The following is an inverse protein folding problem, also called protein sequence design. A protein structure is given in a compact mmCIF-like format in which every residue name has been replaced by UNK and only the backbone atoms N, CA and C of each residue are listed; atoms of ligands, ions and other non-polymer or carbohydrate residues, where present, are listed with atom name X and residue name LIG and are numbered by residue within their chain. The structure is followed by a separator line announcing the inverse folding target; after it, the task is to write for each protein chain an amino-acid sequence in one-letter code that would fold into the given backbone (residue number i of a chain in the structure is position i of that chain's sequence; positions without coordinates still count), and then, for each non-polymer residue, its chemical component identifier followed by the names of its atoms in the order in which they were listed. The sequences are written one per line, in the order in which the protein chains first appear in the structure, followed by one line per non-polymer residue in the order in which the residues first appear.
data_IF_282725223228
#
_entry.id   IF_282725223228
#
_cell.length_a   1.000
_cell.length_b   1.000
_cell.length_c   1.000
_cell.angle_alpha   90.00
_cell.angle_beta   90.00
_cell.angle_gamma   90.00
#
_symmetry.space_group_name_H-M   'P 1'
#
loop_
_entity.id
_entity.type
_entity.pdbx_description
1 polymer ?
#
# COMPACT_ATOMS: atom_id res chain seq x y z
N UNK A 1 2.17 33.79 12.29
CA UNK A 1 0.99 33.04 12.92
C UNK A 1 1.32 31.96 13.73
N UNK A 2 1.39 31.56 14.58
CA UNK A 2 1.53 30.66 15.52
C UNK A 2 0.33 30.08 15.56
N UNK A 3 -0.50 28.47 14.81
CA UNK A 3 -1.84 27.98 15.40
C UNK A 3 -1.78 27.32 16.63
N UNK A 4 -1.97 28.30 17.83
CA UNK A 4 -1.83 26.88 18.78
C UNK A 4 -3.03 25.71 18.75
N UNK A 5 -2.72 24.78 18.44
CA UNK A 5 -3.43 23.35 18.13
C UNK A 5 -4.49 23.06 19.40
N UNK A 6 -3.78 23.43 21.04
CA UNK A 6 -4.26 23.19 22.18
C UNK A 6 -5.80 23.79 22.36
N UNK A 7 -5.53 24.64 21.92
CA UNK A 7 -7.02 25.61 22.13
C UNK A 7 -8.55 25.31 21.59
N UNK A 8 -8.01 24.08 20.56
CA UNK A 8 -9.02 24.11 19.55
C UNK A 8 -9.81 22.94 20.14
N UNK A 9 -9.44 21.85 21.18
CA UNK A 9 -10.50 20.96 21.42
C UNK A 9 -10.99 20.84 22.76
N UNK A 10 -11.78 21.75 23.40
CA UNK A 10 -12.54 21.82 24.60
C UNK A 10 -13.49 20.08 24.86
N UNK A 11 -13.27 19.09 25.79
CA UNK A 11 -13.50 18.02 26.58
C UNK A 11 -14.46 17.66 25.47
N UNK A 12 -14.10 16.20 24.63
CA UNK A 12 -15.09 15.87 23.98
C UNK A 12 -16.47 14.89 24.56
N UNK A 13 -17.50 15.43 23.94
CA UNK A 13 -19.03 14.85 24.68
C UNK A 13 -18.99 13.80 24.36
N UNK A 14 -19.56 13.35 25.61
CA UNK A 14 -19.54 11.76 25.85
C UNK A 14 -21.33 11.05 25.54
N UNK A 15 -21.25 11.82 23.67
CA UNK A 15 -22.23 10.90 23.19
C UNK A 15 -22.25 10.86 21.97
N UNK A 16 -21.78 9.27 21.88
CA UNK A 16 -21.87 8.38 20.24
C UNK A 16 -23.30 8.64 20.36
N UNK A 17 -23.45 9.54 18.97
CA UNK A 17 -24.92 9.20 17.99
C UNK A 17 -25.10 8.15 17.55
N UNK A 18 -25.79 7.67 17.41
CA UNK A 18 -25.84 6.07 16.45
C UNK A 18 -25.88 6.45 14.79
N UNK A 19 -25.35 5.64 13.74
CA UNK A 19 -25.74 5.88 12.71
C UNK A 19 -26.76 6.07 12.05
N UNK A 20 -27.75 5.78 11.99
CA UNK A 20 -29.34 6.08 11.87
C UNK A 20 -29.77 7.68 11.88
N UNK A 21 -28.97 8.74 12.28
CA UNK A 21 -29.28 9.86 12.88
C UNK A 21 -28.72 10.54 11.99
N UNK A 22 -27.91 10.28 10.73
CA UNK A 22 -26.56 11.16 9.95
C UNK A 22 -28.06 11.93 9.27
N UNK A 23 -28.24 13.37 9.32
CA UNK A 23 -28.65 14.29 8.20
C UNK A 23 -28.57 13.67 7.20
N UNK A 24 -29.34 13.30 5.88
CA UNK A 24 -28.69 13.71 5.04
C UNK A 24 -28.71 15.31 4.12
N UNK A 25 -29.34 16.25 4.70
CA UNK A 25 -29.51 17.32 4.72
C UNK A 25 -28.30 18.12 4.79
N UNK A 26 -27.37 18.08 4.23
CA UNK A 26 -25.89 18.82 4.58
C UNK A 26 -25.18 19.24 3.18
N UNK A 27 -25.32 20.35 3.49
CA UNK A 27 -25.07 21.00 1.73
C UNK A 27 -23.91 20.76 0.86
N UNK A 28 -22.72 20.77 1.73
CA UNK A 28 -21.80 19.07 1.16
C UNK A 28 -22.02 18.48 0.57
N UNK A 29 -22.46 17.60 1.53
CA UNK A 29 -23.02 16.39 0.78
C UNK A 29 -24.07 16.71 -0.38
N UNK A 30 -24.88 17.36 -0.52
CA UNK A 30 -25.69 17.28 -1.41
C UNK A 30 -24.85 18.03 -3.10
N UNK A 31 -23.82 18.98 -2.65
CA UNK A 31 -23.15 19.54 -4.01
C UNK A 31 -21.72 18.61 -4.29
N UNK A 32 -21.64 17.92 -3.54
CA UNK A 32 -20.86 16.57 -3.39
C UNK A 32 -21.44 15.81 -4.43
N UNK A 33 -22.42 14.93 -3.92
CA UNK A 33 -23.60 14.50 -4.84
C UNK A 33 -24.02 14.80 -6.65
N UNK A 34 -24.08 16.30 -6.37
CA UNK A 34 -24.37 16.72 -7.68
C UNK A 34 -23.17 16.96 -8.51
N UNK A 35 -22.13 16.91 -8.19
CA UNK A 35 -20.89 17.49 -8.84
C UNK A 35 -20.07 16.52 -9.25
N UNK A 36 -19.35 15.57 -8.16
CA UNK A 36 -18.85 14.32 -8.15
C UNK A 36 -19.00 12.82 -8.82
N UNK A 37 -17.70 12.31 -9.38
CA UNK A 37 -18.29 11.13 -10.16
C UNK A 37 -19.31 10.04 -8.88
N UNK A 38 -19.85 9.40 -10.26
CA UNK A 38 -20.53 8.04 -9.28
C UNK A 38 -19.82 6.63 -9.15
N UNK A 39 -18.31 7.07 -9.69
CA UNK A 39 -17.46 5.97 -8.80
C UNK A 39 -16.61 6.28 -7.38
N UNK A 40 -17.28 7.34 -6.76
CA UNK A 40 -16.88 7.78 -5.34
C UNK A 40 -17.47 6.51 -4.69
N UNK A 41 -16.74 5.71 -3.31
CA UNK A 41 -17.39 4.79 -2.71
C UNK A 41 -18.24 5.39 -1.27
N UNK A 42 -16.61 6.09 -0.36
CA UNK A 42 -17.12 6.41 1.08
C UNK A 42 -18.07 7.27 1.23
N UNK A 43 -18.28 8.47 0.58
CA UNK A 43 -19.47 8.80 0.98
C UNK A 43 -21.08 8.04 0.93
N UNK A 44 -20.84 7.28 0.01
CA UNK A 44 -22.34 6.27 0.33
C UNK A 44 -22.58 5.57 1.47
N UNK A 45 -21.63 5.45 2.42
CA UNK A 45 -21.29 4.13 3.36
C UNK A 45 -21.22 5.27 4.29
N UNK A 46 -20.47 6.39 4.43
CA UNK A 46 -20.27 7.39 5.26
C UNK A 46 -20.66 8.54 5.20
N UNK A 47 -21.93 9.05 5.30
CA UNK A 47 -22.03 10.29 4.62
C UNK A 47 -21.91 11.44 5.39
N UNK A 48 -20.72 11.95 5.62
CA UNK A 48 -20.02 12.72 6.99
C UNK A 48 -19.60 13.90 5.76
N UNK A 49 -19.43 15.17 6.31
CA UNK A 49 -19.22 15.95 5.29
C UNK A 49 -17.75 16.83 6.83
N UNK A 50 -16.49 16.07 6.88
CA UNK A 50 -15.88 16.45 8.10
C UNK A 50 -15.15 17.83 7.87
N UNK A 51 -15.15 18.37 9.05
CA UNK A 51 -14.53 19.89 8.62
C UNK A 51 -13.39 20.31 10.00
N UNK A 52 -13.02 18.80 10.99
CA UNK A 52 -11.43 19.06 11.70
C UNK A 52 -11.20 17.33 11.76
N UNK A 53 -9.53 17.30 12.03
CA UNK A 53 -9.08 16.48 12.83
C UNK A 53 -8.02 16.54 13.64
N UNK A 54 -7.98 15.59 14.73
CA UNK A 54 -6.97 15.35 15.69
C UNK A 54 -6.72 14.18 16.29
N UNK A 55 -5.41 13.18 16.24
CA UNK A 55 -4.96 12.04 16.52
C UNK A 55 -6.22 11.12 15.96
N UNK A 56 -7.13 10.13 16.18
CA UNK A 56 -8.11 9.44 16.48
C UNK A 56 -9.54 9.69 16.15
N UNK A 57 -9.29 11.42 16.10
CA UNK A 57 -11.00 11.83 16.17
C UNK A 57 -11.35 12.95 14.83
N UNK A 58 -12.21 13.04 14.50
CA UNK A 58 -12.48 13.77 13.50
C UNK A 58 -14.22 14.26 14.08
N UNK A 59 -14.18 15.82 13.28
CA UNK A 59 -15.40 16.27 13.34
C UNK A 59 -15.99 16.67 12.30
N UNK A 60 -17.71 16.44 12.04
CA UNK A 60 -18.25 16.72 10.48
C UNK A 60 -18.22 18.45 10.77
N UNK A 61 -19.05 18.63 9.87
CA UNK A 61 -19.27 20.21 9.43
C UNK A 61 -20.86 20.66 10.53
N UNK A 62 -21.48 19.67 11.12
CA UNK A 62 -22.86 20.19 11.94
C UNK A 62 -21.86 19.69 13.94
N UNK A 63 -20.33 19.73 13.96
CA UNK A 63 -19.77 19.66 15.21
C UNK A 63 -19.99 18.63 15.76
N UNK A 64 -20.46 17.29 15.06
CA UNK A 64 -20.85 16.05 15.68
C UNK A 64 -19.40 15.34 15.80
N UNK A 65 -18.25 14.33 16.96
CA UNK A 65 -17.59 13.87 17.07
C UNK A 65 -17.30 12.54 16.53
N UNK A 66 -16.34 12.52 16.05
CA UNK A 66 -16.52 10.54 15.54
C UNK A 66 -15.14 9.74 16.32
N UNK A 67 -14.93 9.11 16.35
CA UNK A 67 -13.67 7.77 16.53
C UNK A 67 -13.42 7.76 14.81
N UNK A 68 -12.34 7.91 14.43
CA UNK A 68 -11.42 7.60 13.34
C UNK A 68 -11.05 6.11 13.10
N UNK A 69 -12.04 4.70 13.00
CA UNK A 69 -10.89 3.79 12.99
C UNK A 69 -10.91 3.51 11.41
N UNK A 70 -11.07 4.25 10.32
CA UNK A 70 -10.82 3.81 9.16
C UNK A 70 -9.34 4.63 8.81
N UNK A 71 -8.61 5.76 9.62
CA UNK A 71 -7.34 6.49 9.41
C UNK A 71 -6.84 6.49 8.01
N UNK A 72 -8.04 6.87 6.78
CA UNK A 72 -7.87 6.92 5.66
C UNK A 72 -7.02 5.79 5.14
N UNK A 73 -7.75 4.55 5.12
CA UNK A 73 -7.61 3.44 4.45
C UNK A 73 -6.19 2.89 5.21
N UNK A 74 -5.64 3.66 6.51
CA UNK A 74 -4.10 3.30 6.62
C UNK A 74 -3.64 4.03 6.33
N UNK A 75 -3.37 5.45 6.04
CA UNK A 75 -2.22 5.92 5.13
C UNK A 75 -2.33 7.20 6.37
N UNK A 76 -3.21 7.49 8.07
CA UNK A 76 -2.73 8.44 9.29
C UNK A 76 -1.90 7.09 9.97
N UNK A 77 -1.15 6.80 9.99
CA UNK A 77 -0.89 5.79 10.92
C UNK A 77 -0.57 6.86 12.36
N UNK A 78 -0.34 7.64 12.17
CA UNK A 78 0.04 8.51 13.66
C UNK A 78 -1.28 9.49 13.63
N UNK A 79 -2.06 9.48 13.03
CA UNK A 79 -3.84 9.86 13.17
C UNK A 79 -3.77 11.27 12.16
N UNK A 80 -4.55 12.05 12.88
CA UNK A 80 -4.88 13.28 11.73
C UNK A 80 -4.12 14.61 12.77
N UNK A 81 -3.17 15.51 11.89
CA UNK A 81 -2.49 16.35 12.57
C UNK A 81 -1.61 16.08 13.57
N UNK A 82 -0.91 15.10 13.30
CA UNK A 82 0.20 14.78 14.39
C UNK A 82 1.63 15.90 14.35
N UNK A 83 1.65 16.50 15.50
CA UNK A 83 2.66 17.00 15.95
C UNK A 83 3.70 17.29 15.38
N UNK A 84 4.47 15.93 14.80
CA UNK A 84 5.32 15.44 14.45
C UNK A 84 5.56 16.01 12.88
N UNK A 85 4.51 15.52 12.03
CA UNK A 85 4.40 15.88 10.47
C UNK A 85 4.09 17.57 10.48
N UNK A 86 3.01 18.09 11.80
CA UNK A 86 2.53 19.56 10.74
C UNK A 86 3.99 19.96 11.05
N UNK A 87 4.83 19.52 12.66
CA UNK A 87 6.13 20.75 12.48
C UNK A 87 7.46 20.40 11.32
N UNK A 88 7.10 19.36 10.66
CA UNK A 88 8.21 18.72 9.35
C UNK A 88 7.77 19.63 8.12
N UNK A 89 6.29 20.49 8.06
CA UNK A 89 5.56 20.81 7.06
C UNK A 89 5.88 22.51 7.03
N UNK A 90 5.56 22.33 8.91
CA UNK A 90 5.99 23.94 9.28
C UNK A 90 7.26 24.44 9.32
N UNK A 91 8.53 23.27 8.96
CA UNK A 91 9.54 23.95 8.67
C UNK A 91 10.41 23.99 7.28
N UNK A 92 9.73 22.92 6.78
CA UNK A 92 9.83 23.15 4.93
C UNK A 92 8.94 24.31 4.36
N UNK A 93 8.05 25.44 5.00
CA UNK A 93 7.53 26.37 4.96
C UNK A 93 8.39 27.65 5.30
N UNK A 94 9.15 27.32 6.54
CA UNK A 94 9.69 28.76 7.22
C UNK A 94 11.04 28.89 6.43
N UNK A 95 11.93 27.17 5.82
CA UNK A 95 12.97 27.07 5.18
C UNK A 95 13.11 27.53 3.96
N UNK A 96 11.99 27.76 3.04
CA UNK A 96 11.31 28.16 1.39
C UNK A 96 12.05 26.98 0.74
N UNK A 97 12.57 25.60 1.59
CA UNK A 97 12.74 24.68 0.67
C UNK A 97 11.30 23.94 -0.84
N UNK A 98 12.09 23.60 -1.90
CA UNK A 98 11.61 23.41 -2.59
C UNK A 98 10.38 22.02 -2.85
N UNK A 99 9.15 22.77 -2.92
CA UNK A 99 7.94 21.32 -2.72
C UNK A 99 7.89 19.98 -3.63
N UNK A 100 8.40 20.37 -4.92
CA UNK A 100 8.23 19.11 -6.21
C UNK A 100 9.61 19.48 -6.59
N UNK A 101 10.28 18.91 -6.87
CA UNK A 101 11.72 18.34 -7.89
C UNK A 101 12.14 17.41 -8.75
N UNK A 102 10.70 16.64 -9.03
CA UNK A 102 11.07 15.61 -10.28
C UNK A 102 11.81 14.52 -9.18
N UNK A 103 12.63 13.94 -9.99
CA UNK A 103 13.47 13.24 -9.82
C UNK A 103 15.10 13.70 -9.21
N UNK A 104 15.16 15.14 -8.93
CA UNK A 104 16.08 15.25 -8.70
C UNK A 104 16.94 15.55 -7.28
N UNK A 105 17.63 15.53 -6.91
CA UNK A 105 18.09 15.25 -4.79
C UNK A 105 17.96 15.92 -4.47
N UNK A 106 17.50 16.20 -2.88
CA UNK A 106 17.69 17.35 -2.20
C UNK A 106 17.99 17.06 -0.73
N UNK A 107 18.36 17.72 0.32
CA UNK A 107 18.92 17.04 1.04
C UNK A 107 17.87 16.57 2.19
N UNK A 108 16.57 16.81 1.86
CA UNK A 108 15.31 16.05 2.41
C UNK A 108 15.39 14.53 1.60
N UNK A 109 15.31 14.36 0.27
CA UNK A 109 15.00 13.49 -0.16
C UNK A 109 16.12 12.47 0.19
N UNK A 110 17.99 12.82 0.48
CA UNK A 110 18.65 12.29 1.35
C UNK A 110 18.63 11.35 2.13
N UNK A 111 18.40 12.25 3.18
CA UNK A 111 18.00 12.08 4.40
C UNK A 111 16.78 10.93 4.41
N UNK A 112 15.35 11.44 3.71
CA UNK A 112 14.63 10.51 3.51
C UNK A 112 14.95 8.67 3.02
N UNK A 113 15.56 8.89 2.09
CA UNK A 113 16.19 7.72 1.54
C UNK A 113 17.07 6.92 2.47
N UNK A 114 17.82 7.86 2.87
CA UNK A 114 19.04 7.08 3.97
C UNK A 114 18.32 6.15 5.43
N UNK A 115 16.86 7.16 5.90
CA UNK A 115 16.14 6.86 6.92
C UNK A 115 15.80 5.56 6.63
N UNK A 116 15.13 4.89 5.17
CA UNK A 116 14.38 4.49 4.96
C UNK A 116 15.16 2.94 4.76
N UNK A 117 16.72 3.07 4.21
CA UNK A 117 17.30 2.07 4.07
C UNK A 117 17.71 1.78 5.24
N UNK A 118 18.25 2.07 6.49
CA UNK A 118 18.61 1.83 7.73
C UNK A 118 17.44 1.37 8.68
N UNK A 119 16.02 1.60 7.89
CA UNK A 119 15.24 0.92 8.82
C UNK A 119 14.78 -0.49 8.00
N UNK A 120 15.25 -0.65 6.79
CA UNK A 120 15.68 -2.17 6.14
C UNK A 120 15.96 -3.41 6.89
N UNK A 121 16.10 -4.21 6.92
CA UNK A 121 16.76 -5.90 7.20
C UNK A 121 18.05 -5.72 5.94
N UNK A 122 19.08 -5.37 6.90
CA UNK A 122 20.80 -5.16 6.43
C UNK A 122 20.82 -5.89 4.94
N UNK A 123 20.28 -7.61 4.82
CA UNK A 123 20.60 -8.21 4.04
C UNK A 123 19.34 -7.92 2.52
N UNK A 124 18.44 -6.90 3.06
CA UNK A 124 17.93 -6.43 1.96
C UNK A 124 18.80 -4.94 1.50
N UNK A 125 18.97 -3.94 2.46
CA UNK A 125 19.50 -3.23 2.00
C UNK A 125 21.08 -2.93 1.45
N UNK A 126 22.03 -3.66 1.45
CA UNK A 126 23.04 -4.12 0.97
C UNK A 126 22.63 -3.80 -0.27
N UNK A 127 23.42 -2.94 -0.86
CA UNK A 127 23.32 -2.48 -2.39
C UNK A 127 21.72 -2.14 -3.23
N UNK A 128 20.50 -1.95 -2.38
CA UNK A 128 19.11 -1.94 -2.96
C UNK A 128 19.22 -0.60 -3.70
N UNK A 129 17.89 -0.51 -4.61
CA UNK A 129 18.25 0.69 -5.05
C UNK A 129 16.79 1.00 -4.60
N UNK A 130 16.03 2.21 -5.11
CA UNK A 130 14.76 2.91 -5.01
C UNK A 130 14.43 3.55 -6.31
N UNK A 131 13.33 3.09 -6.31
CA UNK A 131 12.53 4.31 -7.38
C UNK A 131 11.55 5.27 -6.76
N UNK A 132 11.34 6.14 -6.86
CA UNK A 132 10.71 6.76 -6.10
C UNK A 132 9.06 7.04 -8.02
N UNK A 133 7.99 7.13 -7.14
CA UNK A 133 6.42 6.75 -8.24
C UNK A 133 5.69 7.82 -8.00
N UNK A 134 4.74 8.22 -8.91
CA UNK A 134 3.88 8.78 -8.70
C UNK A 134 3.08 8.48 -6.81
N UNK A 135 2.22 9.48 -6.63
CA UNK A 135 1.24 9.41 -5.40
C UNK A 135 0.85 8.35 -4.86
N UNK A 136 0.62 6.78 -5.53
CA UNK A 136 -0.39 6.32 -4.87
C UNK A 136 0.51 4.82 -5.21
N UNK A 137 -0.13 3.88 -4.15
CA UNK A 137 0.63 2.72 -3.93
C UNK A 137 0.09 1.76 -5.21
N UNK A 138 -0.94 1.90 -5.54
CA UNK A 138 -0.82 1.41 -7.40
C UNK A 138 0.27 1.66 -8.98
N UNK A 139 0.21 3.36 -8.66
CA UNK A 139 1.75 3.67 -9.50
C UNK A 139 3.16 2.68 -9.57
N UNK A 140 3.19 2.42 -7.81
CA UNK A 140 4.75 1.99 -6.96
C UNK A 140 4.33 0.49 -7.51
N UNK A 141 2.89 -0.57 -7.46
CA UNK A 141 3.08 -1.82 -8.37
C UNK A 141 3.21 -2.01 -9.31
N UNK A 142 2.66 -0.75 -10.24
CA UNK A 142 2.47 -0.48 -11.85
C UNK A 142 4.06 -0.72 -11.82
N UNK A 143 5.02 0.16 -11.66
CA UNK A 143 6.72 0.26 -11.36
C UNK A 143 7.29 -0.90 -10.92
N UNK A 144 6.96 -1.86 -9.66
CA UNK A 144 7.46 -3.03 -9.49
C UNK A 144 7.06 -4.12 -11.09
N UNK A 145 5.77 -4.05 -11.44
CA UNK A 145 5.69 -5.37 -12.15
C UNK A 145 6.59 -4.45 -13.60
N UNK A 146 6.83 -3.39 -14.08
CA UNK A 146 7.51 -3.23 -15.37
C UNK A 146 9.06 -3.65 -15.26
N UNK A 147 9.95 -2.91 -13.72
CA UNK A 147 10.66 -3.77 -13.18
C UNK A 147 11.27 -4.97 -13.41
N UNK A 148 10.45 -5.73 -12.81
CA UNK A 148 10.46 -7.16 -12.70
C UNK A 148 10.11 -7.85 -14.17
N UNK A 149 9.29 -7.43 -15.32
CA UNK A 149 8.78 -8.17 -16.26
C UNK A 149 10.53 -7.76 -17.27
N UNK A 150 11.10 -6.50 -17.15
CA UNK A 150 11.89 -6.29 -18.24
C UNK A 150 13.10 -6.94 -17.20
N UNK A 151 13.86 -7.30 -16.01
CA UNK A 151 14.89 -7.47 -15.25
C UNK A 151 14.64 -9.03 -15.69
N UNK A 152 13.43 -9.85 -16.21
CA UNK A 152 13.37 -11.44 -16.58
C UNK A 152 12.86 -11.40 -17.52
N UNK A 153 12.73 -10.68 -18.48
CA UNK A 153 12.20 -11.26 -20.21
C UNK A 153 11.21 -11.64 -20.19
N UNK A 154 10.43 -11.91 -19.16
CA UNK A 154 9.32 -12.55 -18.75
C UNK A 154 8.08 -11.99 -18.53
N UNK A 155 6.47 -12.47 -18.83
CA UNK A 155 5.65 -11.77 -18.88
C UNK A 155 4.81 -12.48 -17.89
N UNK A 156 4.57 -13.14 -17.07
CA UNK A 156 3.64 -13.68 -16.39
C UNK A 156 3.82 -13.29 -14.60
N UNK A 157 2.71 -13.02 -14.81
CA UNK A 157 2.65 -12.50 -12.90
C UNK A 157 1.80 -13.29 -12.15
N UNK A 158 2.37 -14.34 -11.17
CA UNK A 158 1.79 -14.74 -10.17
C UNK A 158 0.95 -13.96 -8.89
N UNK A 159 -0.25 -13.48 -8.65
CA UNK A 159 -1.17 -13.15 -8.32
C UNK A 159 -2.11 -13.98 -7.24
N UNK A 160 -2.67 -13.38 -5.85
CA UNK A 160 -3.44 -14.25 -5.33
C UNK A 160 -4.86 -14.15 -5.48
N UNK A 161 -5.87 -14.97 -5.10
CA UNK A 161 -7.08 -14.95 -4.96
C UNK A 161 -7.25 -13.57 -3.63
N UNK A 162 -8.36 -12.68 -3.11
CA UNK A 162 -8.51 -11.82 -2.15
C UNK A 162 -7.31 -10.79 -2.37
N UNK A 163 -6.31 -10.82 -2.98
CA UNK A 163 -5.25 -9.53 -3.40
C UNK A 163 -6.30 -8.81 -3.97
N UNK A 164 -5.36 -7.13 -3.03
CA UNK A 164 -6.00 -5.82 -3.38
C UNK A 164 -4.45 -5.35 -3.99
N UNK A 165 -4.05 -4.85 -4.76
CA UNK A 165 -2.37 -3.91 -5.40
C UNK A 165 -2.95 -2.88 -6.14
N UNK A 166 -4.13 -2.37 -6.37
CA UNK A 166 -5.02 -0.78 -6.54
C UNK A 166 -5.93 -0.81 -7.74
N UNK A 167 -6.28 0.01 -8.41
CA UNK A 167 -6.86 0.22 -9.17
C UNK A 167 -7.34 1.08 -10.60
N UNK A 168 -5.56 1.27 -10.60
CA UNK A 168 -4.86 1.30 -12.10
C UNK A 168 -5.36 0.78 -12.86
N UNK A 169 -5.20 0.23 -14.06
CA UNK A 169 -5.26 -0.95 -15.19
C UNK A 169 -4.89 -1.96 -15.27
N UNK A 170 -3.41 -2.09 -15.08
CA UNK A 170 -2.42 -2.90 -14.74
C UNK A 170 -2.61 -3.45 -13.46
N UNK A 171 -2.54 -2.99 -12.20
CA UNK A 171 -2.82 -3.10 -10.86
C UNK A 171 -4.20 -4.11 -10.50
N UNK A 172 -5.00 -3.65 -11.64
CA UNK A 172 -6.46 -3.70 -11.69
C UNK A 172 -5.98 -5.47 -11.65
N UNK A 173 -5.94 -5.80 -13.03
CA UNK A 173 -5.62 -6.50 -13.93
C UNK A 173 -4.92 -7.69 -12.21
N UNK A 174 -4.13 -7.37 -11.19
CA UNK A 174 -3.72 -8.30 -10.23
C UNK A 174 -4.50 -8.44 -9.27
N UNK A 175 -5.48 -7.23 -8.80
CA UNK A 175 -6.60 -7.34 -8.12
C UNK A 175 -7.38 -8.64 -7.67
N UNK A 176 -7.87 -9.46 -6.84
CA UNK A 176 -9.34 -10.64 -7.04
C UNK A 176 -9.99 -10.23 -6.88
N UNK A 177 -10.84 -8.95 -6.54
CA UNK A 177 -12.10 -7.96 -6.46
C UNK A 177 -12.59 -8.00 -7.63
N UNK A 178 -13.50 -8.74 -7.63
CA UNK A 178 -14.31 -9.03 -9.35
C UNK A 178 -15.08 -7.58 -9.64
N UNK A 179 -15.90 -7.13 -8.66
CA UNK A 179 -16.97 -6.14 -9.19
C UNK A 179 -16.58 -4.86 -10.15
N UNK A 180 -15.57 -4.42 -9.65
CA UNK A 180 -14.66 -2.87 -10.28
C UNK A 180 -13.70 -3.69 -12.18
N UNK A 181 -13.80 -5.19 -12.21
CA UNK A 181 -13.47 -5.84 -13.27
C UNK A 181 -14.56 -6.13 -14.22
N UNK A 182 -15.74 -6.32 -13.64
CA UNK A 182 -16.66 -7.35 -14.30
C UNK A 182 -17.38 -6.19 -15.97
N UNK A 183 -16.92 -4.80 -15.80
CA UNK A 183 -17.52 -3.94 -16.66
C UNK A 183 -16.52 -3.41 -17.89
N UNK A 184 -15.36 -3.81 -17.54
CA UNK A 184 -13.98 -3.44 -18.11
C UNK A 184 -13.45 -5.10 -19.22
N UNK A 185 -13.03 -4.81 -20.36
CA UNK A 185 -11.96 -5.93 -21.31
C UNK A 185 -10.61 -5.25 -21.59
N UNK A 186 -9.81 -6.20 -21.85
CA UNK A 186 -8.02 -5.74 -21.74
C UNK A 186 -7.10 -5.77 -20.63
N UNK A 187 -7.75 -6.02 -19.42
CA UNK A 187 -6.74 -5.22 -18.51
C UNK A 187 -5.97 -5.89 -18.58
N UNK A 188 -5.09 -6.35 -17.88
CA UNK A 188 -3.01 -6.63 -18.05
C UNK A 188 -3.17 -7.90 -18.14
N UNK A 189 -2.72 -8.54 -19.19
CA UNK A 189 -2.73 -9.87 -19.92
C UNK A 189 -1.81 -10.53 -18.62
N UNK A 190 -1.66 -12.22 -19.05
CA UNK A 190 -0.72 -12.98 -18.59
C UNK A 190 -0.54 -13.05 -16.68
N UNK A 191 -1.63 -12.54 -16.33
CA UNK A 191 -1.71 -12.34 -14.92
C UNK A 191 -2.57 -14.51 -14.73
N UNK A 192 -1.76 -14.83 -13.68
CA UNK A 192 -2.16 -16.14 -13.06
C UNK A 192 -2.32 -15.82 -11.42
N UNK A 193 -3.69 -16.31 -11.13
CA UNK A 193 -4.29 -16.06 -10.01
C UNK A 193 -3.99 -17.52 -8.97
N UNK A 194 -3.58 -17.38 -7.80
CA UNK A 194 -3.55 -18.61 -6.81
C UNK A 194 -4.10 -18.59 -5.60
N UNK A 195 -4.16 -20.05 -5.30
CA UNK A 195 -5.23 -19.68 -3.76
C UNK A 195 -4.22 -19.18 -2.54
N UNK A 196 -5.03 -18.02 -1.74
CA UNK A 196 -3.97 -17.90 -0.86
C UNK A 196 -4.33 -18.28 0.38
N UNK A 197 -3.41 -18.70 1.92
CA UNK A 197 -3.89 -19.52 2.75
C UNK A 197 -4.52 -19.15 3.99
N UNK A 198 -5.60 -18.94 3.40
CA UNK A 198 -7.33 -18.68 4.48
C UNK A 198 -7.57 -19.33 4.92
N UNK A 199 -7.03 -19.57 6.50
CA UNK A 199 -7.57 -20.58 7.59
C UNK A 199 -8.47 -21.20 7.57
N UNK A 200 -9.58 -19.96 8.15
CA UNK A 200 -10.91 -19.63 8.35
C UNK A 200 -12.01 -20.00 7.31
N UNK A 201 -11.66 -19.88 6.05
CA UNK A 201 -12.36 -19.70 4.57
C UNK A 201 -11.45 -20.57 3.82
N UNK A 202 -10.97 -21.95 4.00
CA UNK A 202 -9.32 -22.61 3.15
C UNK A 202 -10.16 -22.69 1.95
N UNK A 203 -9.69 -22.52 0.94
CA UNK A 203 -10.13 -22.80 -0.63
C UNK A 203 -10.23 -24.47 -0.42
N UNK A 204 -9.22 -25.58 -0.03
CA UNK A 204 -9.07 -26.50 -0.01
C UNK A 204 -10.06 -27.16 1.10
N UNK A 205 -10.80 -26.79 1.65
CA UNK A 205 -11.89 -26.97 2.50
C UNK A 205 -11.71 -27.71 3.90
N UNK A 206 -10.51 -27.90 3.98
CA UNK A 206 -9.49 -28.41 5.56
C UNK A 206 -8.82 -27.37 6.52
N UNK A 207 -8.61 -26.03 6.37
CA UNK A 207 -8.67 -24.92 6.77
C UNK A 207 -7.23 -25.42 7.89
N UNK A 208 -6.61 -23.75 8.51
CA UNK A 208 -5.62 -23.99 9.56
C UNK A 208 -4.08 -24.53 9.00
N UNK A 209 -3.45 -25.04 9.50
CA UNK A 209 -1.93 -25.29 8.88
C UNK A 209 -1.96 -26.33 7.63
N UNK A 210 -2.50 -26.97 7.75
CA UNK A 210 -3.19 -28.07 6.49
C UNK A 210 -3.48 -27.74 5.47
N UNK A 211 -4.00 -26.83 5.37
CA UNK A 211 -4.82 -25.74 4.36
C UNK A 211 -3.76 -24.95 3.59
N UNK A 212 -2.85 -24.01 5.16
CA UNK A 212 -1.63 -23.51 4.33
C UNK A 212 -0.82 -24.82 3.48
N UNK A 213 -0.01 -25.68 4.37
CA UNK A 213 0.62 -26.58 3.24
C UNK A 213 0.12 -27.07 2.25
N UNK A 214 -1.17 -27.46 2.29
CA UNK A 214 -1.63 -27.76 0.81
C UNK A 214 -1.59 -26.73 -0.44
N UNK A 215 -1.90 -25.00 -0.16
CA UNK A 215 -1.97 -24.53 -0.92
C UNK A 215 -0.06 -24.30 -1.30
N UNK A 216 0.98 -24.23 -0.34
CA UNK A 216 2.01 -24.65 -1.07
C UNK A 216 2.35 -25.08 -1.85
N UNK A 217 2.13 -26.57 -1.67
CA UNK A 217 1.85 -27.79 -2.76
C UNK A 217 1.60 -27.70 -3.37
N UNK A 218 0.41 -27.00 -3.66
CA UNK A 218 -0.36 -26.76 -4.74
C UNK A 218 0.40 -25.90 -6.01
N UNK A 219 0.51 -24.95 -5.22
CA UNK A 219 2.12 -23.37 -5.99
C UNK A 219 3.32 -24.05 -6.48
N UNK A 220 3.75 -25.28 -5.74
CA UNK A 220 4.99 -26.30 -5.89
C UNK A 220 5.13 -26.79 -7.04
N UNK A 221 3.87 -27.32 -7.41
CA UNK A 221 3.42 -28.20 -8.75
C UNK A 221 2.75 -27.95 -9.43
N UNK A 222 2.25 -26.31 -9.42
CA UNK A 222 1.82 -25.84 -10.56
C UNK A 222 3.09 -25.07 -11.44
N UNK A 223 4.00 -25.08 -10.50
CA UNK A 223 5.40 -24.31 -11.01
C UNK A 223 6.21 -25.48 -11.61
N UNK A 224 6.07 -26.44 -11.03
CA UNK A 224 7.24 -27.59 -11.83
C UNK A 224 6.10 -29.08 -12.96
N UNK A 225 5.08 -28.17 -13.23
CA UNK A 225 4.40 -29.01 -14.23
C UNK A 225 4.44 -28.28 -15.05
N UNK A 226 5.35 -29.07 -16.63
CA UNK A 226 5.54 -28.57 -17.73
C UNK A 226 3.51 -28.21 -18.71
N UNK A 227 2.67 -28.97 -18.06
CA UNK A 227 1.32 -28.84 -18.44
C UNK A 227 0.54 -27.77 -17.98
N UNK A 228 1.09 -26.94 -16.95
CA UNK A 228 0.00 -26.31 -16.16
C UNK A 228 -0.49 -25.57 -16.55
N UNK A 229 -0.20 -24.87 -17.81
CA UNK A 229 -0.41 -23.93 -18.77
C UNK A 229 0.02 -22.16 -18.12
N UNK A 230 0.63 -22.70 -17.25
CA UNK A 230 1.61 -21.37 -16.57
C UNK A 230 2.92 -20.65 -17.21
N UNK A 231 2.83 -20.12 -17.90
CA UNK A 231 4.15 -19.83 -18.60
C UNK A 231 5.23 -18.87 -17.40
N UNK A 232 6.40 -19.45 -17.36
CA UNK A 232 7.44 -18.77 -16.43
C UNK A 232 7.31 -17.53 -15.69
N UNK A 233 7.20 -17.46 -14.76
CA UNK A 233 6.74 -16.00 -14.25
C UNK A 233 7.71 -14.90 -13.95
N UNK A 234 7.58 -13.92 -14.53
CA UNK A 234 8.30 -12.81 -14.02
C UNK A 234 8.35 -12.55 -13.04
N UNK A 235 7.46 -12.30 -11.92
CA UNK A 235 7.34 -12.57 -10.72
C UNK A 235 5.89 -13.01 -9.96
N UNK A 236 6.25 -13.22 -8.70
CA UNK A 236 5.32 -13.26 -7.69
C UNK A 236 4.81 -12.16 -7.30
N UNK A 237 3.77 -11.80 -6.91
CA UNK A 237 3.16 -10.45 -5.81
C UNK A 237 2.25 -10.95 -5.20
N UNK A 238 2.44 -10.73 -3.68
CA UNK A 238 1.37 -10.93 -2.46
C UNK A 238 1.40 -9.53 -1.68
N UNK A 239 0.32 -9.62 -0.85
CA UNK A 239 0.36 -8.82 0.40
C UNK A 239 0.73 -10.30 1.85
N UNK A 240 1.76 -9.59 3.07
CA UNK A 240 2.38 -10.69 4.11
C UNK A 240 0.45 -10.64 4.59
N UNK A 241 -0.14 -9.56 5.01
CA UNK A 241 -1.25 -9.56 5.32
C UNK A 241 -2.45 -9.06 4.55
N UNK A 242 -3.47 -10.02 3.63
CA UNK A 242 -4.21 -9.42 2.98
C UNK A 242 -5.01 -8.32 3.33
N UNK A 243 -5.17 -7.08 3.01
CA UNK A 243 -5.96 -6.11 3.85
C UNK A 243 -7.47 -5.57 2.97
N UNK A 244 -7.49 -5.31 2.03
CA UNK A 244 -8.85 -5.19 1.48
C UNK A 244 -9.46 -6.64 1.55
N UNK A 245 -8.80 -8.27 1.27
CA UNK A 245 -9.42 -8.98 1.20
C UNK A 245 -10.23 -9.43 2.41
N UNK A 246 -9.67 -8.88 3.57
CA UNK A 246 -10.12 -9.32 4.75
C UNK A 246 -10.02 -9.49 5.76
N UNK A 247 -8.55 -8.46 5.73
CA UNK A 247 -7.35 -8.81 6.85
C UNK A 247 -7.07 -9.80 6.88
N UNK A 248 -6.73 -10.67 6.31
CA UNK A 248 -6.32 -12.15 6.59
C UNK A 248 -4.55 -12.59 6.01
N UNK A 249 -4.18 -12.66 7.12
CA UNK A 249 -2.79 -12.89 7.40
C UNK A 249 -2.14 -14.66 6.69
N UNK A 250 -1.33 -14.40 6.49
CA UNK A 250 -0.62 -15.60 5.97
C UNK A 250 0.24 -16.94 7.18
N UNK A 251 0.29 -17.51 6.67
CA UNK A 251 0.84 -18.48 8.09
C UNK A 251 2.62 -18.23 8.13
N UNK A 252 3.13 -18.53 8.61
CA UNK A 252 4.73 -18.09 8.51
C UNK A 252 5.35 -19.10 7.44
N UNK A 253 4.99 -20.33 8.33
CA UNK A 253 5.48 -21.19 7.39
C UNK A 253 5.24 -21.18 6.09
N UNK A 254 4.23 -20.78 5.77
CA UNK A 254 3.08 -20.28 4.00
C UNK A 254 4.11 -19.52 3.26
N UNK A 255 4.55 -18.54 4.10
CA UNK A 255 5.58 -17.40 3.37
C UNK A 255 7.25 -17.77 3.44
N UNK A 256 7.33 -18.98 4.14
CA UNK A 256 8.93 -19.60 4.29
C UNK A 256 8.52 -20.31 2.96
N UNK A 257 7.87 -20.70 2.46
CA UNK A 257 8.01 -21.93 1.90
C UNK A 257 7.48 -21.32 0.04
N UNK A 258 7.01 -19.90 0.33
CA UNK A 258 6.96 -19.55 -1.20
C UNK A 258 8.10 -18.51 -1.48
N UNK A 259 8.92 -18.00 -0.34
CA UNK A 259 10.58 -17.58 -0.52
C UNK A 259 11.21 -18.57 -0.80
N UNK A 260 11.02 -19.73 -0.60
CA UNK A 260 11.87 -20.82 -1.11
C UNK A 260 12.16 -21.47 -2.17
N UNK A 261 10.61 -21.43 -2.61
CA UNK A 261 10.23 -21.51 -3.83
C UNK A 261 10.67 -21.11 -4.93
N UNK A 262 10.44 -19.55 -4.91
CA UNK A 262 10.58 -18.29 -5.67
C UNK A 262 11.86 -18.20 -6.04
N UNK A 263 13.17 -17.96 -4.65
CA UNK A 263 14.45 -18.37 -4.56
C UNK A 263 14.75 -19.54 -5.86
N UNK A 264 14.36 -21.11 -5.56
CA UNK A 264 15.13 -21.60 -5.96
C UNK A 264 14.57 -21.74 -7.68
N UNK A 265 13.65 -21.04 -8.07
CA UNK A 265 13.37 -20.72 -9.06
C UNK A 265 13.91 -19.34 -10.22
N UNK A 266 14.34 -18.36 -9.45
CA UNK A 266 14.89 -17.49 -10.02
C UNK A 266 13.48 -16.45 -9.86
N UNK A 267 12.00 -16.41 -9.65
CA UNK A 267 11.10 -15.84 -9.85
C UNK A 267 11.69 -14.70 -8.83
N UNK A 268 11.33 -13.46 -8.48
CA UNK A 268 11.75 -12.68 -8.06
C UNK A 268 10.34 -12.50 -6.96
N UNK A 269 10.31 -12.01 -5.79
CA UNK A 269 9.14 -11.96 -4.38
C UNK A 269 9.08 -10.55 -4.37
N UNK A 270 7.80 -9.88 -4.94
CA UNK A 270 6.98 -8.62 -4.48
C UNK A 270 6.28 -8.51 -3.16
N UNK A 271 6.71 -7.98 -2.34
CA UNK A 271 5.94 -7.52 -1.41
C UNK A 271 5.08 -6.59 -1.28
N UNK A 272 3.85 -6.46 -1.63
CA UNK A 272 3.44 -5.34 -1.45
C UNK A 272 2.71 -4.80 -0.33
N UNK A 273 3.79 -3.87 0.61
CA UNK A 273 3.69 -3.82 1.87
C UNK A 273 3.09 -1.86 2.23
N UNK A 274 2.26 -2.07 0.99
CA UNK A 274 1.40 -0.39 1.01
C UNK A 274 0.91 -0.14 2.18
N UNK A 275 -0.58 -1.56 2.97
CA UNK A 275 -0.60 -1.12 3.91
C UNK A 275 -0.76 -2.09 4.97
N UNK A 276 0.65 -3.11 4.77
CA UNK A 276 1.08 -3.55 6.17
C UNK A 276 2.56 -3.10 6.43
N UNK A 277 2.83 -2.49 5.85
CA UNK A 277 4.32 -1.55 5.96
C UNK A 277 4.25 -0.40 7.19
N UNK A 278 5.44 -0.05 7.49
CA UNK A 278 5.16 0.86 8.70
C UNK A 278 4.79 0.71 10.25
N UNK A 279 4.98 -0.36 10.44
CA UNK A 279 4.38 -0.84 11.66
C UNK A 279 3.28 -0.99 12.01
N UNK A 280 2.31 -1.31 10.46
CA UNK A 280 0.91 -1.63 11.20
C UNK A 280 0.12 -2.44 11.72
N UNK A 281 1.66 -4.02 11.55
CA UNK A 281 1.13 -4.82 12.01
C UNK A 281 2.11 -5.78 13.23
N UNK A 282 2.66 -4.17 13.30
CA UNK A 282 3.80 -4.44 14.69
C UNK A 282 4.58 -4.95 14.57
N UNK A 283 5.25 -5.09 13.37
CA UNK A 283 6.85 -5.19 12.72
C UNK A 283 6.91 -3.73 12.16
N UNK A 284 7.90 -3.22 11.64
CA UNK A 284 8.12 -2.16 10.78
C UNK A 284 7.93 -2.30 9.28
N UNK A 285 8.32 -3.84 8.66
CA UNK A 285 7.34 -3.75 7.52
C UNK A 285 7.33 -5.59 8.17
N UNK A 286 5.87 -5.53 7.23
CA UNK A 286 5.01 -7.62 7.56
C UNK A 286 5.76 -8.60 6.95
N UNK A 287 6.95 -8.40 6.48
CA UNK A 287 7.46 -9.56 5.72
C UNK A 287 8.39 -10.20 7.39
N UNK A 288 9.16 -9.11 8.35
CA UNK A 288 9.59 -9.51 9.30
C UNK A 288 8.99 -10.52 10.17
N UNK A 289 7.42 -10.52 9.98
CA UNK A 289 7.13 -11.95 10.77
C UNK A 289 7.28 -13.09 10.64
N UNK A 290 7.59 -13.46 9.33
CA UNK A 290 8.48 -14.35 8.68
C UNK A 290 9.93 -14.80 8.55
N UNK A 291 10.30 -14.28 8.95
CA UNK A 291 11.66 -13.91 8.69
C UNK A 291 12.36 -14.59 6.98
N UNK A 292 11.79 -13.64 6.12
CA UNK A 292 12.10 -13.83 4.95
C UNK A 292 12.66 -12.47 4.27
N UNK A 293 13.24 -11.87 3.14
CA UNK A 293 13.47 -11.05 2.37
C UNK A 293 13.12 -10.88 1.48
N UNK A 294 11.94 -10.50 0.90
CA UNK A 294 11.69 -10.29 -0.77
C UNK A 294 12.50 -9.61 -1.45
N UNK A 295 12.70 -9.95 -2.97
CA UNK A 295 13.50 -9.09 -3.21
C UNK A 295 12.52 -7.57 -4.43
N UNK A 296 11.57 -7.57 -4.27
CA UNK A 296 10.97 -5.82 -4.09
C UNK A 296 10.02 -5.52 -3.21
N UNK A 297 9.88 -4.50 -2.59
CA UNK A 297 9.18 -4.18 -1.59
C UNK A 297 8.46 -2.82 -1.79
N UNK A 298 7.25 -2.67 -2.04
CA UNK A 298 6.50 -1.33 -2.44
C UNK A 298 5.53 -1.23 -1.29
N UNK A 299 5.83 0.44 -1.37
CA UNK A 299 5.66 0.69 0.02
C UNK A 299 4.66 2.53 -0.59
N UNK A 300 3.82 2.70 0.24
CA UNK A 300 2.73 3.94 -0.03
C UNK A 300 2.54 4.32 1.63
N UNK A 301 0.99 4.79 1.46
CA UNK A 301 -0.23 5.23 2.43
C UNK A 301 0.95 5.82 3.81
N UNK A 302 1.03 5.40 4.74
CA UNK A 302 1.81 5.79 5.73
C UNK A 302 3.25 6.17 5.24
N UNK A 303 4.11 6.44 4.71
CA UNK A 303 5.50 6.31 4.15
C UNK A 303 5.95 7.91 4.10
N UNK A 304 4.78 8.54 4.03
CA UNK A 304 4.40 9.83 3.56
C UNK A 304 4.22 10.66 4.78
N UNK A 305 3.59 9.97 5.91
CA UNK A 305 3.03 10.63 7.16
C UNK A 305 1.55 11.42 6.53
N UNK A 306 1.45 10.70 6.08
CA UNK A 306 -0.42 11.09 5.60
C UNK A 306 -0.38 12.25 4.19
N UNK A 307 0.78 12.19 4.30
CA UNK A 307 1.26 13.07 2.66
C UNK A 307 0.87 11.96 1.42
N UNK A 308 0.54 12.05 -0.09
CA UNK A 308 0.95 11.38 -0.97
C UNK A 308 2.43 10.79 -1.10
N UNK A 309 2.60 9.89 -1.07
CA UNK A 309 3.93 9.58 -1.81
C UNK A 309 4.11 7.76 -2.27
N UNK A 310 4.67 7.00 -2.29
CA UNK A 310 5.06 6.13 -3.18
C UNK A 310 6.33 5.70 -3.51
N UNK A 311 6.92 4.52 -3.44
CA UNK A 311 8.57 4.06 -3.60
C UNK A 311 8.61 2.64 -4.10
N UNK A 312 9.09 2.10 -4.81
CA UNK A 312 9.63 0.40 -4.77
C UNK A 312 11.30 0.27 -4.21
N UNK A 313 11.74 -0.09 -3.57
CA UNK A 313 12.84 -0.54 -2.83
C UNK A 313 13.49 -2.22 -3.42
N UNK A 314 14.01 -2.17 -4.41
CA UNK A 314 14.61 -3.63 -4.83
C UNK A 314 16.01 -4.31 -5.13
N UNK A 315 16.29 -5.21 -5.36
CA UNK A 315 17.61 -5.54 -5.28
C UNK A 315 18.23 -5.39 -6.62
N UNK A 316 19.58 -5.01 -6.35
CA UNK A 316 20.43 -4.54 -7.62
C UNK A 316 20.19 -4.99 -8.99
N UNK A 317 20.37 -6.37 -8.80
CA UNK A 317 20.07 -7.16 -9.86
C UNK A 317 18.76 -6.59 -10.70
N UNK A 318 18.07 -6.35 -10.54
CA UNK A 318 16.54 -6.00 -10.76
C UNK A 318 16.67 -4.48 -11.74
N UNK A 319 17.73 -3.67 -11.48
CA UNK A 319 18.33 -2.32 -11.93
C UNK A 319 18.37 -2.42 -13.86
N UNK A 320 17.98 -3.19 -14.31
CA UNK A 320 18.13 -3.31 -15.61
C UNK A 320 17.05 -2.08 -16.22
N UNK A 321 16.30 -1.41 -15.85
CA UNK A 321 15.15 -0.54 -16.75
C UNK A 321 16.63 0.91 -17.38
N UNK A 322 15.94 1.25 -18.06
CA UNK A 322 16.78 2.26 -19.21
C UNK A 322 16.00 3.66 -18.18
N UNK A 323 16.72 4.86 -18.31
CA UNK A 323 16.30 5.94 -17.83
C UNK A 323 15.27 6.67 -18.33
N UNK A 324 14.19 7.18 -17.51
CA UNK A 324 12.79 7.22 -18.12
C UNK A 324 11.43 6.20 -17.78
N UNK A 325 12.06 4.81 -17.69
CA UNK A 325 10.97 3.68 -17.51
C UNK A 325 9.95 3.82 -16.82
N UNK A 326 10.16 4.27 -15.82
CA UNK A 326 8.93 4.94 -15.28
C UNK A 326 8.97 6.29 -14.48
N UNK A 327 8.40 7.70 -14.64
CA UNK A 327 8.46 8.36 -14.58
C UNK A 327 7.02 8.88 -14.14
N UNK A 328 7.13 10.37 -13.43
CA UNK A 328 5.65 10.54 -12.90
C UNK A 328 6.16 12.12 -12.15
N UNK A 329 5.22 12.94 -12.75
CA UNK A 329 5.75 14.50 -12.44
C UNK A 329 5.40 15.25 -10.68
N UNK A 330 5.22 14.23 -9.95
CA UNK A 330 4.43 14.11 -8.42
C UNK A 330 5.66 13.49 -7.81
N UNK A 331 6.58 12.74 -8.59
CA UNK A 331 7.65 11.77 -7.46
C UNK A 331 8.85 12.22 -6.58
N UNK A 332 8.75 13.51 -6.66
CA UNK A 332 9.97 14.35 -6.32
C UNK A 332 8.88 15.39 -4.99
N UNK A 333 7.99 14.69 -4.41
CA UNK A 333 7.03 15.71 -3.16
C UNK A 333 7.85 15.66 -2.01
N UNK A 334 8.74 16.93 -1.89
CA UNK A 334 9.53 16.87 -0.79
C UNK A 334 8.54 17.36 0.48
N UNK A 335 7.26 17.61 0.35
CA UNK A 335 6.47 17.73 1.66
C UNK A 335 6.20 16.28 2.32
N UNK A 336 5.90 14.91 1.53
CA UNK A 336 5.91 13.83 1.80
C UNK A 336 7.11 13.37 2.40
N UNK A 337 8.45 13.61 1.35
CA UNK A 337 9.73 13.04 1.91
C UNK A 337 9.70 13.50 3.45
N UNK A 338 10.01 14.59 3.51
CA UNK A 338 10.07 15.55 5.21
C UNK A 338 9.15 14.91 6.27
N UNK A 339 7.70 14.85 6.08
CA UNK A 339 6.70 14.25 7.21
C UNK A 339 7.21 12.86 7.23
N UNK A 340 7.60 12.00 5.90
CA UNK A 340 8.14 10.05 6.02
C UNK A 340 9.20 10.44 7.13
N UNK A 341 9.80 11.29 6.87
CA UNK A 341 11.36 10.96 7.24
C UNK A 341 11.33 11.74 9.03
N UNK A 342 10.83 12.11 9.42
CA UNK A 342 10.04 13.39 10.71
C UNK A 342 9.36 11.99 11.81
#
# INVERSE_FOLDING_TARGET
MTVHVDEMWQAIPTGCVPPRELSLANPYLERQAARESNARSYPRRLPLALSKGKGSYVQDTDGRTYIDCLACAGALALGHNHPVVVEAINRMLRDGLPFQTLDLTTPVKDGFVGMLFDCLPPAFADGAKIQFCGPSGADAVEAAIKLVKIARERRTILAFHGAYHGMTHGTLGLTGHLAPKQALSGLMPDVHFLPFPYEYRCPFGVGGEKGSRLSAAYIERLLDDPNSGVVEPAAMILEVVQGEGGVIPAAKSWLQEIRRMTDERGIPLIVDEVQTGLGRTGKLFAFEHADIVPDVVVLSKAIGGGLPLSVVVYRPELDQWTAGAHAGTFRGNQLAMATGLA
#
